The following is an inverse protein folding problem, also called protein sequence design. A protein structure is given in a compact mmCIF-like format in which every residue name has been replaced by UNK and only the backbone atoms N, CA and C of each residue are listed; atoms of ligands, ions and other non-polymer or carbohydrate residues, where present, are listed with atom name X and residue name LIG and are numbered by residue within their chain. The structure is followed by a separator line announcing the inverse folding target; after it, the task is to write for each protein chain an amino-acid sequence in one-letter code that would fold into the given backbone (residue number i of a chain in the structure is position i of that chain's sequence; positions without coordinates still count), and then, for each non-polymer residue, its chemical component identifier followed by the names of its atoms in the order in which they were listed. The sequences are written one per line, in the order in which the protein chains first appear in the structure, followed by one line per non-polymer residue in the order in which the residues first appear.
data_IF_364307302731
#
_entry.id   IF_364307302731
#
_cell.length_a   1.000
_cell.length_b   1.000
_cell.length_c   1.000
_cell.angle_alpha   90.00
_cell.angle_beta   90.00
_cell.angle_gamma   90.00
#
_symmetry.space_group_name_H-M   'P 1'
#
loop_
_entity.id
_entity.type
_entity.pdbx_description
1 polymer ?
#
# COMPACT_ATOMS: atom_id res chain seq x y z
N UNK A 1 -13.31 7.99 -8.10
CA UNK A 1 -12.99 7.22 -6.83
C UNK A 1 -13.10 5.63 -7.54
N UNK A 2 -12.34 4.51 -6.46
CA UNK A 2 -12.15 3.08 -6.70
C UNK A 2 -13.50 2.74 -6.10
N UNK A 3 -13.99 1.97 -6.12
CA UNK A 3 -15.11 1.18 -5.21
C UNK A 3 -14.29 -0.03 -4.13
N UNK A 4 -14.47 0.01 -2.96
CA UNK A 4 -13.31 -0.58 -1.96
C UNK A 4 -13.36 -1.92 -2.44
N UNK A 5 -14.65 -2.54 -2.26
CA UNK A 5 -14.65 -4.33 -2.96
C UNK A 5 -15.83 -5.08 -3.25
N UNK A 6 -15.58 -5.95 -3.61
CA UNK A 6 -16.94 -6.60 -4.21
C UNK A 6 -16.85 -7.94 -3.73
N UNK A 7 -18.26 -7.72 -2.97
CA UNK A 7 -17.93 -9.44 -2.19
C UNK A 7 -19.99 -10.10 -2.18
N UNK A 8 -20.10 -11.16 -1.64
CA UNK A 8 -20.99 -11.81 -1.61
C UNK A 8 -22.17 -11.51 -0.64
N UNK A 9 -23.20 -11.58 -0.67
CA UNK A 9 -24.49 -10.74 0.64
C UNK A 9 -24.28 -11.39 1.46
N UNK A 10 -24.03 -12.59 1.74
CA UNK A 10 -23.25 -13.34 3.04
C UNK A 10 -22.28 -14.52 3.19
N UNK A 11 -21.21 -14.62 4.31
CA UNK A 11 -20.82 -15.82 3.65
C UNK A 11 -21.04 -17.07 3.47
N UNK A 12 -20.36 -18.04 2.15
CA UNK A 12 -20.87 -19.03 2.50
C UNK A 12 -20.37 -20.36 2.97
N UNK A 13 -20.28 -21.44 3.56
CA UNK A 13 -20.22 -22.88 4.12
C UNK A 13 -19.22 -23.25 3.27
N UNK A 14 -18.11 -23.92 3.91
CA UNK A 14 -17.17 -25.14 3.49
C UNK A 14 -17.82 -26.25 3.30
N UNK A 15 -17.38 -27.00 2.18
CA UNK A 15 -16.88 -26.81 1.34
C UNK A 15 -17.52 -26.65 0.13
N UNK A 16 -17.37 -25.40 -0.68
CA UNK A 16 -18.19 -24.66 -1.54
C UNK A 16 -17.04 -24.33 -3.03
N UNK A 17 -17.26 -24.95 -4.02
CA UNK A 17 -16.63 -24.77 -4.41
C UNK A 17 -16.81 -22.87 -5.49
N UNK A 18 -16.14 -22.17 -5.94
CA UNK A 18 -16.47 -20.77 -6.55
C UNK A 18 -17.75 -20.88 -7.78
N UNK A 19 -17.63 -21.66 -8.62
CA UNK A 19 -18.71 -21.72 -9.28
C UNK A 19 -20.04 -22.31 -8.70
N UNK A 20 -20.26 -22.63 -7.91
CA UNK A 20 -21.62 -23.02 -7.31
C UNK A 20 -21.84 -22.20 -6.48
N UNK A 21 -21.04 -20.86 -5.90
CA UNK A 21 -21.33 -19.77 -5.12
C UNK A 21 -22.89 -19.25 -5.57
N UNK A 22 -23.65 -19.78 -5.04
CA UNK A 22 -25.49 -19.30 -5.37
C UNK A 22 -25.40 -17.61 -4.63
N UNK A 23 -24.49 -16.83 -3.85
CA UNK A 23 -24.97 -15.49 -3.57
C UNK A 23 -24.78 -14.29 -4.41
N UNK A 24 -25.86 -13.54 -3.83
CA UNK A 24 -25.25 -12.24 -5.35
C UNK A 24 -24.46 -11.66 -4.61
N UNK A 25 -23.89 -11.13 -5.69
CA UNK A 25 -22.19 -10.43 -5.48
C UNK A 25 -22.64 -8.92 -5.36
N UNK A 26 -22.36 -7.71 -4.39
CA UNK A 26 -22.23 -6.50 -4.40
C UNK A 26 -20.82 -6.17 -4.41
N UNK A 27 -21.35 -4.45 -4.99
CA UNK A 27 -20.30 -3.42 -5.39
C UNK A 27 -20.28 -2.70 -3.96
N UNK A 28 -19.14 -2.83 -3.03
CA UNK A 28 -19.30 -2.08 -1.70
C UNK A 28 -18.94 -0.31 -2.45
N UNK A 29 -19.10 0.28 -1.32
CA UNK A 29 -18.71 1.96 -2.10
C UNK A 29 -17.42 1.85 -2.24
N UNK A 30 -17.22 2.91 -2.83
CA UNK A 30 -15.77 3.61 -3.13
C UNK A 30 -15.30 4.19 -1.47
N UNK A 31 -14.28 3.57 -1.46
CA UNK A 31 -13.24 4.69 -0.39
C UNK A 31 -11.75 5.32 -1.38
N UNK A 32 -11.01 5.95 -0.22
CA UNK A 32 -10.25 6.75 -0.56
C UNK A 32 -9.07 5.85 -0.02
N UNK A 33 -8.79 4.87 0.57
CA UNK A 33 -7.78 4.06 0.38
C UNK A 33 -7.89 2.40 -0.62
N UNK A 34 -9.00 2.67 -1.13
CA UNK A 34 -8.83 1.79 -2.30
C UNK A 34 -8.47 2.73 -4.00
N UNK A 35 -8.92 4.13 -4.21
CA UNK A 35 -8.63 5.35 -4.59
C UNK A 35 -7.27 5.27 -4.79
N UNK A 36 -6.27 5.65 -3.86
CA UNK A 36 -4.96 5.62 -3.79
C UNK A 36 -4.22 4.27 -3.39
N UNK A 37 -4.88 3.60 -3.56
CA UNK A 37 -4.13 1.73 -3.71
C UNK A 37 -4.74 1.79 -5.42
N UNK A 38 -5.30 1.91 -6.27
CA UNK A 38 -5.39 2.06 -7.63
C UNK A 38 -4.70 3.00 -7.87
N UNK A 39 -4.28 4.47 -7.42
CA UNK A 39 -3.22 5.36 -8.14
C UNK A 39 -1.80 4.63 -8.07
N UNK A 40 -1.60 4.21 -6.81
CA UNK A 40 0.13 3.71 -6.27
C UNK A 40 0.45 2.41 -7.72
N UNK A 41 -0.46 1.76 -7.49
CA UNK A 41 -0.35 0.12 -8.43
C UNK A 41 -0.72 0.66 -10.11
N UNK A 42 -1.55 1.24 -10.32
CA UNK A 42 -1.55 1.94 -11.61
C UNK A 42 -0.43 2.59 -11.89
N UNK A 43 0.09 3.18 -11.26
CA UNK A 43 1.56 4.31 -11.45
C UNK A 43 2.69 3.13 -11.54
N UNK A 44 2.72 2.10 -10.78
CA UNK A 44 3.64 1.27 -11.00
C UNK A 44 3.58 0.74 -12.72
N UNK A 45 2.43 -0.20 -12.60
CA UNK A 45 1.78 -0.89 -13.98
C UNK A 45 2.17 -0.01 -15.31
N UNK A 46 2.56 1.25 -15.07
CA UNK A 46 2.45 2.07 -16.34
C UNK A 46 4.26 2.35 -16.56
N UNK A 47 4.91 2.36 -15.68
CA UNK A 47 6.05 2.05 -15.66
C UNK A 47 7.06 0.69 -16.23
N UNK A 48 6.28 -0.12 -15.20
CA UNK A 48 6.48 -1.91 -15.67
C UNK A 48 6.58 -1.97 -17.38
N UNK A 49 5.12 -1.58 -17.98
CA UNK A 49 4.73 -2.01 -19.19
C UNK A 49 5.44 -1.10 -19.79
N UNK A 50 5.99 0.15 -20.08
CA UNK A 50 6.28 1.27 -20.59
C UNK A 50 6.83 0.74 -21.87
N UNK A 51 7.73 -0.38 -21.77
CA UNK A 51 8.23 -0.66 -22.93
C UNK A 51 7.86 -2.21 -23.88
N UNK A 52 7.19 -2.77 -22.80
CA UNK A 52 6.21 -4.19 -23.61
C UNK A 52 5.00 -3.90 -23.93
N UNK A 53 4.34 -2.79 -23.39
CA UNK A 53 2.81 -2.72 -24.07
C UNK A 53 2.48 -1.24 -23.68
N UNK A 54 2.99 -0.66 -24.36
CA UNK A 54 2.58 1.49 -24.13
C UNK A 54 1.53 1.48 -24.09
N UNK A 55 0.11 0.72 -24.82
CA UNK A 55 -0.99 1.34 -25.05
C UNK A 55 -1.42 0.69 -23.59
N UNK A 56 -1.37 -0.41 -23.04
CA UNK A 56 -1.73 -0.89 -21.81
C UNK A 56 -0.93 0.31 -20.09
N UNK A 57 0.38 0.51 -20.82
CA UNK A 57 1.10 1.43 -19.72
C UNK A 57 0.46 3.05 -19.83
N UNK A 58 -0.25 3.24 -20.66
CA UNK A 58 -0.72 5.22 -21.11
C UNK A 58 -1.87 4.78 -20.07
N UNK A 59 -2.62 3.94 -20.12
CA UNK A 59 -4.31 3.41 -19.79
C UNK A 59 -3.84 3.06 -18.43
N UNK A 60 -3.00 2.68 -18.10
CA UNK A 60 -2.50 2.32 -16.36
C UNK A 60 -2.22 4.23 -15.70
N UNK A 61 -1.55 4.76 -16.33
CA UNK A 61 -1.39 5.90 -15.88
C UNK A 61 -2.41 6.83 -16.07
N UNK A 62 -2.87 6.86 -16.98
CA UNK A 62 -3.96 7.50 -17.08
C UNK A 62 -5.39 7.45 -15.47
N UNK A 63 -5.35 5.82 -15.62
CA UNK A 63 -6.39 5.70 -14.41
C UNK A 63 -5.47 5.71 -12.98
N UNK A 64 -4.35 6.16 -12.95
CA UNK A 64 -3.38 6.56 -11.62
C UNK A 64 -3.72 7.90 -11.12
N UNK A 65 -3.76 9.05 -12.83
CA UNK A 65 -3.78 10.58 -12.20
C UNK A 65 -5.27 10.47 -12.13
N UNK A 66 -6.05 9.85 -12.75
CA UNK A 66 -7.14 10.11 -12.54
C UNK A 66 -7.99 9.54 -10.97
N UNK A 67 -7.30 8.68 -10.28
CA UNK A 67 -7.72 8.22 -9.01
C UNK A 67 -7.09 8.96 -8.44
N UNK A 68 -5.69 9.85 -8.35
CA UNK A 68 -4.96 10.45 -7.61
C UNK A 68 -5.64 11.76 -7.46
N UNK A 69 -6.22 12.49 -8.20
CA UNK A 69 -7.46 13.46 -8.81
C UNK A 69 -9.02 13.60 -7.58
N UNK A 70 -9.39 12.45 -7.83
CA UNK A 70 -10.66 11.86 -7.03
C UNK A 70 -10.06 12.11 -5.24
N UNK A 71 -8.96 11.09 -5.23
CA UNK A 71 -8.96 10.96 -3.64
C UNK A 71 -8.39 12.42 -3.23
N UNK A 72 -7.75 13.19 -3.73
CA UNK A 72 -7.94 14.61 -3.49
C UNK A 72 -8.95 15.88 -3.10
N UNK A 73 -9.63 15.21 -4.03
CA UNK A 73 -11.26 15.53 -3.41
C UNK A 73 -12.18 15.06 -2.45
N UNK A 74 -12.04 13.26 -2.52
CA UNK A 74 -12.39 13.21 -1.16
C UNK A 74 -11.99 12.13 -0.59
N UNK A 75 -10.53 12.71 0.69
CA UNK A 75 -9.90 12.80 0.69
C UNK A 75 -10.27 11.59 2.22
N UNK A 76 -11.83 11.96 2.60
CA UNK A 76 -12.32 10.88 3.95
C UNK A 76 -13.13 10.13 3.84
N UNK A 77 -13.12 9.65 2.64
CA UNK A 77 -14.08 8.74 2.28
C UNK A 77 -13.60 7.21 2.91
N UNK A 78 -13.89 6.81 3.76
CA UNK A 78 -13.26 5.47 4.43
C UNK A 78 -14.57 4.27 4.49
N UNK A 79 -13.63 3.58 4.25
CA UNK A 79 -14.31 1.67 4.45
C UNK A 79 -14.85 1.62 5.53
N UNK A 80 -16.05 0.71 5.77
CA UNK A 80 -16.48 0.13 6.70
C UNK A 80 -17.30 -0.91 6.61
N UNK A 81 -17.43 -1.88 7.64
CA UNK A 81 -18.65 -3.00 7.30
C UNK A 81 -19.54 -2.72 7.20
N UNK A 82 -19.70 -3.07 5.57
CA UNK A 82 -21.00 -2.90 4.83
C UNK A 82 -22.01 -3.83 4.18
N UNK A 83 -21.45 -5.20 4.66
CA UNK A 83 -22.13 -6.15 4.16
C UNK A 83 -21.61 -7.87 5.07
N UNK A 84 -21.67 -8.33 5.35
CA UNK A 84 -21.46 -9.76 6.27
C UNK A 84 -21.13 -11.05 5.44
N UNK A 85 -20.82 -10.85 3.91
CA UNK A 85 -19.98 -11.64 3.11
C UNK A 85 -18.98 -11.50 3.12
N UNK A 86 -17.89 -10.69 3.68
CA UNK A 86 -16.52 -10.49 3.29
C UNK A 86 -16.01 -9.83 4.57
N UNK A 87 -14.64 -10.06 4.49
CA UNK A 87 -13.68 -8.83 5.40
C UNK A 87 -13.89 -7.28 5.14
N UNK A 88 -14.13 -6.77 6.76
CA UNK A 88 -14.43 -5.50 6.26
C UNK A 88 -13.16 -4.58 5.22
N UNK A 89 -11.94 -4.82 5.36
CA UNK A 89 -10.86 -4.10 5.25
C UNK A 89 -10.92 -2.56 5.52
N UNK A 90 -11.62 -2.13 6.47
CA UNK A 90 -12.21 -0.95 6.80
C UNK A 90 -10.44 -0.02 7.42
N UNK A 91 -10.60 0.84 6.90
CA UNK A 91 -9.15 1.77 7.47
C UNK A 91 -9.62 3.24 7.71
N UNK A 92 -8.97 4.37 8.34
CA UNK A 92 -9.69 5.77 9.12
C UNK A 92 -8.25 6.83 8.89
N UNK A 93 -7.32 6.12 8.62
CA UNK A 93 -6.00 6.31 8.37
C UNK A 93 -5.67 6.57 6.92
N UNK A 94 -5.62 7.32 6.10
CA UNK A 94 -4.80 6.87 4.43
C UNK A 94 -4.18 7.85 4.40
N UNK A 95 -3.30 8.47 4.79
CA UNK A 95 -2.31 9.14 4.88
C UNK A 95 -1.28 8.79 4.73
N UNK A 96 -0.87 7.98 5.06
CA UNK A 96 0.55 6.51 4.46
C UNK A 96 -0.16 5.80 3.02
N UNK A 97 -1.09 5.86 2.66
CA UNK A 97 -1.88 5.75 0.72
C UNK A 97 -1.51 6.96 0.27
N UNK A 98 -1.82 8.05 0.80
CA UNK A 98 -1.19 9.16 -0.11
C UNK A 98 0.18 9.39 0.01
N UNK A 99 1.08 8.75 0.53
CA UNK A 99 2.41 8.88 0.80
C UNK A 99 2.60 7.93 -0.55
N UNK A 100 2.57 6.86 -0.24
CA UNK A 100 2.71 5.64 -1.36
C UNK A 100 2.36 5.71 -2.93
N UNK A 101 1.31 6.42 -3.18
CA UNK A 101 0.45 6.96 -4.31
C UNK A 101 1.33 8.16 -5.21
N UNK A 102 1.76 9.24 -3.86
CA UNK A 102 2.45 10.45 -4.39
C UNK A 102 3.91 9.54 -5.01
N UNK A 103 4.10 8.91 -4.10
CA UNK A 103 5.78 8.31 -4.07
C UNK A 103 5.81 7.18 -5.57
N UNK A 104 4.57 6.39 -6.37
CA UNK A 104 4.37 5.91 -7.28
C UNK A 104 4.32 6.78 -8.11
N UNK A 105 3.54 7.58 -8.42
CA UNK A 105 3.55 8.99 -9.20
C UNK A 105 4.78 9.32 -9.68
N UNK A 106 5.14 10.10 -8.34
CA UNK A 106 6.37 11.03 -8.74
C UNK A 106 7.60 9.61 -9.50
N UNK A 107 7.63 8.50 -9.38
CA UNK A 107 8.87 8.05 -9.50
C UNK A 107 8.69 7.42 -11.43
N UNK A 108 6.98 7.79 -11.69
CA UNK A 108 6.55 7.39 -12.96
C UNK A 108 6.52 8.42 -13.90
N UNK A 109 6.55 9.45 -13.40
CA UNK A 109 6.20 10.97 -13.78
C UNK A 109 7.05 12.09 -13.66
N UNK A 110 8.14 11.76 -12.79
CA UNK A 110 8.42 13.18 -12.37
C UNK A 110 7.82 14.49 -12.10
N UNK A 111 6.66 14.35 -12.08
CA UNK A 111 6.15 15.44 -11.77
C UNK A 111 6.22 16.15 -10.31
N UNK A 112 6.10 17.09 -10.31
CA UNK A 112 6.42 18.71 -8.69
C UNK A 112 5.36 18.13 -8.06
N UNK A 113 3.92 17.94 -7.78
CA UNK A 113 2.98 17.61 -7.72
C UNK A 113 2.75 16.72 -6.49
N UNK A 114 3.69 15.46 -7.08
CA UNK A 114 3.76 14.45 -6.30
C UNK A 114 5.25 14.40 -5.45
N UNK A 115 6.48 15.32 -6.07
CA UNK A 115 7.23 15.81 -4.98
C UNK A 115 7.01 16.34 -3.84
N UNK A 116 5.57 17.21 -3.95
CA UNK A 116 5.40 17.76 -2.89
C UNK A 116 4.77 17.11 -1.99
N UNK A 117 4.02 16.61 -2.67
CA UNK A 117 3.23 15.54 -1.80
C UNK A 117 3.69 14.82 -0.69
N UNK A 118 5.11 14.16 -1.72
CA UNK A 118 6.00 13.40 -0.52
C UNK A 118 6.71 13.93 -0.01
N UNK A 119 7.62 15.21 0.42
CA UNK A 119 7.71 15.99 0.75
C UNK A 119 7.27 16.66 2.25
N UNK A 120 6.02 16.87 1.87
CA UNK A 120 4.64 17.19 2.79
C UNK A 120 4.47 16.29 4.00
N UNK A 121 4.35 15.31 3.26
CA UNK A 121 4.16 13.97 4.32
C UNK A 121 4.76 13.65 5.33
N UNK A 122 4.24 13.06 6.55
CA UNK A 122 5.23 12.74 7.98
C UNK A 122 5.91 11.32 7.66
N UNK A 123 5.52 10.43 6.20
CA UNK A 123 6.05 9.51 5.85
C UNK A 123 7.50 9.42 4.68
N UNK A 124 7.86 10.69 4.70
CA UNK A 124 8.73 11.27 4.03
C UNK A 124 10.15 10.48 4.26
N UNK A 125 10.24 9.37 2.99
CA UNK A 125 11.37 8.84 3.67
C UNK A 125 11.50 7.56 4.94
N UNK A 126 10.52 7.66 6.15
CA UNK A 126 10.21 6.99 6.88
C UNK A 126 10.07 4.82 6.46
N UNK A 127 10.67 4.00 7.10
CA UNK A 127 10.70 2.73 7.11
C UNK A 127 10.28 2.12 8.53
N UNK A 128 9.92 0.71 8.91
CA UNK A 128 9.47 -0.17 9.99
C UNK A 128 10.40 0.11 10.55
N UNK A 129 10.14 0.65 12.11
CA UNK A 129 11.35 0.55 13.10
C UNK A 129 11.37 -1.02 13.61
N UNK A 130 10.86 -1.96 12.64
CA UNK A 130 11.47 -3.73 13.71
C UNK A 130 11.42 -3.75 14.91
N UNK A 131 10.78 -2.88 15.86
CA UNK A 131 10.21 -2.95 16.75
C UNK A 131 9.29 -4.06 17.41
N UNK A 132 8.93 -4.68 18.62
CA UNK A 132 8.00 -5.63 18.90
C UNK A 132 6.66 -5.32 18.88
N UNK A 133 6.23 -3.72 18.45
CA UNK A 133 4.98 -3.42 18.30
C UNK A 133 4.43 -3.14 16.73
N UNK A 134 5.45 -3.56 15.67
CA UNK A 134 5.39 -3.46 14.54
C UNK A 134 5.02 -2.86 13.82
N UNK A 135 5.86 -1.58 14.56
CA UNK A 135 5.75 0.37 14.11
C UNK A 135 5.96 0.60 12.43
N UNK A 136 5.19 0.39 11.47
CA UNK A 136 5.31 1.05 10.57
C UNK A 136 5.04 -0.30 9.53
N UNK A 137 5.38 -1.36 9.96
CA UNK A 137 5.37 -2.60 9.08
C UNK A 137 4.69 -2.41 8.12
N UNK A 138 5.03 -2.87 6.46
CA UNK A 138 4.22 -2.67 5.99
C UNK A 138 2.62 -3.67 5.50
N UNK A 139 1.64 -3.41 5.76
CA UNK A 139 0.66 -4.85 5.97
C UNK A 139 -0.56 -3.56 5.18
N UNK A 140 -1.90 -4.41 4.53
CA UNK A 140 -2.80 -3.69 4.52
C UNK A 140 -3.49 -2.55 4.79
N UNK A 141 -2.98 -1.44 5.85
CA UNK A 141 -3.26 -0.04 6.75
C UNK A 141 -2.37 0.30 6.75
N UNK A 142 -1.19 -0.12 6.46
CA UNK A 142 0.20 0.85 6.42
C UNK A 142 1.08 0.52 5.40
N UNK A 143 0.97 1.52 4.45
CA UNK A 143 1.91 1.54 3.21
C UNK A 143 2.89 2.22 3.22
N UNK A 144 3.07 2.62 3.89
CA UNK A 144 4.01 3.68 4.16
C UNK A 144 5.79 3.43 3.57
N UNK A 145 5.75 2.32 4.09
CA UNK A 145 6.72 1.23 3.60
C UNK A 145 7.13 1.48 2.27
N UNK A 146 6.22 0.83 0.99
CA UNK A 146 6.21 0.58 0.00
C UNK A 146 6.32 2.03 -0.40
N UNK A 147 6.22 3.19 -0.38
CA UNK A 147 6.69 4.43 -0.91
C UNK A 147 8.06 4.62 -1.14
N UNK A 148 8.64 4.36 0.32
CA UNK A 148 9.92 4.70 0.65
C UNK A 148 11.07 3.50 -0.22
N UNK A 149 10.54 2.28 -0.03
CA UNK A 149 11.37 1.46 -1.07
C UNK A 149 11.24 1.79 -2.28
N UNK A 150 9.75 2.00 -3.23
CA UNK A 150 9.90 2.61 -4.44
C UNK A 150 10.84 4.19 -4.81
N UNK A 151 11.03 5.14 -3.70
CA UNK A 151 11.64 6.06 -3.92
C UNK A 151 13.55 6.36 -3.26
N UNK A 152 13.61 4.55 -2.88
CA UNK A 152 14.94 4.06 -2.48
C UNK A 152 15.51 3.08 -3.89
N UNK A 153 14.53 2.63 -4.56
CA UNK A 153 15.34 1.35 -4.97
C UNK A 153 14.93 1.79 -6.73
N UNK A 154 14.16 2.21 -7.21
CA UNK A 154 13.53 2.74 -8.48
C UNK A 154 14.27 4.23 -8.85
N UNK A 155 14.77 4.05 -10.11
CA UNK A 155 15.29 5.74 -10.31
C UNK A 155 14.48 6.66 -10.59
N UNK A 156 14.57 7.63 -9.96
CA UNK A 156 13.48 9.20 -9.86
C UNK A 156 14.62 10.46 -9.30
N UNK A 157 14.01 11.24 -9.61
CA UNK A 157 14.39 12.48 -9.63
C UNK A 157 14.43 12.97 -8.25
N UNK A 158 14.60 12.17 -7.13
CA UNK A 158 15.23 12.99 -5.80
C UNK A 158 16.58 13.15 -5.74
N UNK A 159 16.52 14.30 -4.70
CA UNK A 159 18.15 14.53 -4.04
C UNK A 159 18.76 13.22 -4.15
N UNK A 160 19.87 13.34 -4.41
CA UNK A 160 20.92 11.72 -4.26
C UNK A 160 20.98 11.72 -2.93
N UNK A 161 21.40 12.64 -1.94
CA UNK A 161 21.12 12.73 -0.76
C UNK A 161 19.82 11.69 0.27
N UNK A 162 18.68 12.57 -0.22
CA UNK A 162 17.49 11.73 -0.10
C UNK A 162 17.53 10.21 -0.34
N UNK A 163 17.83 9.64 -1.43
CA UNK A 163 17.73 8.67 -2.13
C UNK A 163 18.65 7.49 -0.71
N UNK A 164 19.84 8.25 -1.22
CA UNK A 164 20.80 7.43 0.40
C UNK A 164 20.61 7.41 1.80
N UNK A 165 19.33 8.26 1.68
CA UNK A 165 18.56 8.27 3.06
C UNK A 165 17.87 7.41 3.28
N UNK A 166 16.82 7.43 2.19
CA UNK A 166 16.02 5.75 2.34
C UNK A 166 16.37 5.05 2.57
N UNK A 167 17.61 4.69 2.00
CA UNK A 167 18.39 3.00 1.36
C UNK A 167 18.60 3.28 3.23
N UNK A 168 19.47 3.93 3.53
CA UNK A 168 19.83 3.98 4.91
C UNK A 168 18.74 3.31 5.53
N UNK A 169 17.46 4.15 5.81
CA UNK A 169 16.86 3.85 6.88
C UNK A 169 16.05 2.43 6.99
N UNK A 170 15.54 2.24 5.48
CA UNK A 170 15.34 0.45 5.17
C UNK A 170 16.96 -0.43 5.88
N UNK A 171 18.25 -0.03 5.17
CA UNK A 171 19.50 -0.99 6.19
C UNK A 171 18.99 -1.00 7.80
N UNK A 172 18.97 0.26 8.36
CA UNK A 172 18.67 0.19 9.36
C UNK A 172 17.44 -0.74 10.26
N UNK A 173 16.53 -0.64 9.92
CA UNK A 173 15.01 -1.65 9.82
C UNK A 173 15.69 -3.12 9.72
N UNK A 174 15.97 -3.62 8.68
CA UNK A 174 16.80 -4.98 8.40
C UNK A 174 18.16 -4.98 9.49
N UNK A 175 18.66 -4.24 10.27
CA UNK A 175 19.64 -4.15 10.90
C UNK A 175 18.46 -4.87 12.37
N UNK A 176 17.25 -3.94 12.78
CA UNK A 176 17.11 -4.15 13.44
C UNK A 176 16.36 -5.46 13.32
N UNK A 177 15.18 -6.36 12.82
CA UNK A 177 15.24 -7.32 12.58
C UNK A 177 16.02 -8.50 12.63
N UNK A 178 17.20 -8.09 12.29
CA UNK A 178 18.13 -9.49 12.87
C UNK A 178 19.01 -8.85 14.10
N UNK A 179 18.72 -8.18 14.74
CA UNK A 179 18.98 -8.27 16.05
C UNK A 179 17.90 -9.23 16.63
N UNK A 180 16.38 -8.73 16.56
CA UNK A 180 15.49 -9.49 17.08
C UNK A 180 15.82 -10.95 16.81
N UNK A 181 16.36 -11.32 15.69
CA UNK A 181 16.25 -12.98 15.21
C UNK A 181 17.19 -13.51 16.20
N UNK A 182 18.61 -12.80 16.77
CA UNK A 182 19.50 -13.53 17.51
C UNK A 182 18.60 -13.55 19.18
N UNK A 183 17.80 -12.80 19.33
CA UNK A 183 16.46 -13.08 20.51
C UNK A 183 15.62 -14.15 20.57
N UNK A 184 15.53 -14.44 19.65
CA UNK A 184 14.38 -15.50 19.27
C UNK A 184 14.33 -17.02 19.12
N UNK A 185 13.97 -17.70 20.01
CA UNK A 185 14.38 -19.36 19.73
C UNK A 185 13.94 -19.84 18.52
N UNK A 186 13.21 -19.52 17.76
CA UNK A 186 12.65 -19.61 16.37
C UNK A 186 13.45 -18.71 15.08
N UNK A 187 14.55 -17.74 15.55
CA UNK A 187 14.94 -17.09 14.71
C UNK A 187 14.34 -16.39 13.35
N UNK A 188 13.36 -16.20 14.18
CA UNK A 188 12.00 -15.31 13.33
C UNK A 188 12.36 -13.85 13.75
N UNK A 189 12.30 -12.86 12.42
CA UNK A 189 12.55 -11.53 12.98
C UNK A 189 11.22 -11.10 13.14
N UNK A 190 10.72 -11.39 14.64
CA UNK A 190 9.72 -11.34 15.10
C UNK A 190 9.21 -11.32 16.06
N UNK A 191 9.12 -10.43 17.39
CA UNK A 191 9.10 -10.62 18.94
C UNK A 191 8.21 -9.82 19.27
N UNK A 192 7.23 -10.74 19.79
CA UNK A 192 5.84 -10.00 20.45
C UNK A 192 5.27 -10.87 21.58
N UNK A 193 4.54 -10.04 22.19
CA UNK A 193 3.56 -10.78 23.49
C UNK A 193 2.76 -11.75 23.13
N UNK A 194 1.94 -11.24 22.19
CA UNK A 194 0.82 -11.48 20.81
C UNK A 194 1.23 -11.73 19.63
N UNK A 195 1.09 -13.07 19.35
CA UNK A 195 1.01 -12.85 17.63
C UNK A 195 0.08 -12.66 16.82
N UNK A 196 -0.26 -11.62 15.71
CA UNK A 196 -1.55 -11.26 15.38
C UNK A 196 -1.95 -11.93 14.08
N UNK A 197 -3.06 -11.31 13.57
CA UNK A 197 -3.54 -12.63 12.56
C UNK A 197 -2.93 -12.74 11.26
N UNK A 198 -2.52 -13.66 11.28
CA UNK A 198 -1.34 -13.75 9.65
C UNK A 198 -0.18 -13.47 9.98
N UNK A 199 0.18 -13.48 11.38
CA UNK A 199 1.86 -13.65 11.37
C UNK A 199 2.53 -13.71 10.40
N UNK A 200 2.32 -14.49 9.46
CA UNK A 200 3.75 -14.85 8.30
C UNK A 200 3.72 -14.00 7.14
N UNK A 201 2.71 -12.55 7.44
CA UNK A 201 3.17 -12.08 6.41
C UNK A 201 3.97 -10.72 6.35
N UNK A 202 4.96 -10.72 7.16
CA UNK A 202 5.55 -9.40 7.72
C UNK A 202 7.08 -10.21 6.91
#
# INVERSE_FOLDING_TARGET
MAFHKVADEAWTGMPLPPHKDPQPRYLSQPSTAATLNLAATAAQCARVWKDTDAAYAKRCLAAAEKAWKSANKHPNVFAYDNFVGSGPYDDTKVDDEFYWAAAELFTTTGKAEYLDAIKNSRYYLTSPKGDKDATGDLFWQDVSAAGTITLALVPNDLPAEDVKKAKQTIINTANSYAQSVQTEGYLIPYSAVEYPWVLTRT
#
